data_IF_841957849274
#
_entry.id   IF_841957849274
#
_cell.length_a   1.000
_cell.length_b   1.000
_cell.length_c   1.000
_cell.angle_alpha   90.00
_cell.angle_beta   90.00
_cell.angle_gamma   90.00
#
_symmetry.space_group_name_H-M   'P 1'
#
loop_
_entity.id
_entity.type
_entity.pdbx_description
1 polymer ?
#
# COMPACT_ATOMS: atom_id res chain seq x y z
N UNK A 1 -38.27 -31.20 28.60
CA UNK A 1 -37.33 -31.41 27.29
C UNK A 1 -38.44 -31.98 26.60
N UNK A 2 -38.49 -31.37 25.30
CA UNK A 2 -38.28 -31.62 23.59
C UNK A 2 -38.12 -31.15 22.36
N UNK A 3 -37.01 -30.99 21.90
CA UNK A 3 -36.36 -30.65 20.68
C UNK A 3 -36.81 -29.19 19.70
N UNK A 4 -35.76 -28.57 20.38
CA UNK A 4 -35.52 -27.62 18.92
C UNK A 4 -35.20 -28.18 17.65
N UNK A 5 -36.07 -27.75 16.52
CA UNK A 5 -35.63 -28.12 15.15
C UNK A 5 -34.84 -27.12 14.52
N UNK A 6 -33.48 -27.28 14.62
CA UNK A 6 -32.73 -26.87 13.72
C UNK A 6 -32.55 -26.99 12.75
N UNK A 7 -33.78 -26.04 11.65
CA UNK A 7 -33.11 -25.87 10.18
C UNK A 7 -31.57 -25.52 9.77
N UNK A 8 -31.04 -26.86 9.37
CA UNK A 8 -29.74 -26.57 8.40
C UNK A 8 -30.37 -25.82 7.48
N UNK A 9 -29.98 -24.86 6.88
CA UNK A 9 -29.68 -24.35 5.39
C UNK A 9 -28.84 -24.68 4.85
N UNK A 10 -28.77 -25.68 4.49
CA UNK A 10 -27.53 -25.98 3.34
C UNK A 10 -27.75 -24.98 2.05
N UNK A 11 -27.56 -24.05 2.01
CA UNK A 11 -27.42 -23.25 0.77
C UNK A 11 -25.99 -23.61 0.15
N UNK A 12 -26.75 -24.79 -1.07
CA UNK A 12 -25.35 -25.15 -2.03
C UNK A 12 -25.91 -24.30 -3.38
N UNK A 13 -25.40 -23.00 -3.13
CA UNK A 13 -25.34 -22.14 -4.38
C UNK A 13 -24.44 -22.73 -5.68
N UNK A 14 -24.43 -22.85 -7.12
CA UNK A 14 -23.62 -23.58 -7.73
C UNK A 14 -23.39 -21.95 -7.67
N UNK A 15 -21.80 -22.24 -7.77
CA UNK A 15 -21.00 -21.34 -8.49
C UNK A 15 -21.42 -20.48 -10.16
N UNK A 16 -22.33 -21.01 -11.02
CA UNK A 16 -23.11 -20.43 -12.02
C UNK A 16 -24.48 -20.07 -11.31
N UNK A 17 -24.94 -20.30 -9.91
CA UNK A 17 -25.61 -19.26 -9.68
C UNK A 17 -25.36 -18.06 -8.58
N UNK A 18 -23.98 -18.24 -8.36
CA UNK A 18 -23.37 -17.13 -7.96
C UNK A 18 -22.82 -16.31 -8.89
N UNK A 19 -22.64 -16.37 -9.68
CA UNK A 19 -22.36 -15.47 -10.72
C UNK A 19 -23.29 -14.69 -10.93
N UNK A 20 -24.71 -15.63 -11.72
CA UNK A 20 -25.41 -15.09 -12.08
C UNK A 20 -26.25 -13.59 -10.74
N UNK A 21 -26.29 -14.19 -9.47
CA UNK A 21 -26.58 -13.38 -8.77
C UNK A 21 -25.46 -11.95 -8.61
N UNK A 22 -24.44 -12.22 -8.83
CA UNK A 22 -23.40 -10.99 -8.76
C UNK A 22 -24.05 -9.89 -9.87
N UNK A 23 -24.01 -10.72 -11.26
CA UNK A 23 -24.52 -9.79 -12.10
C UNK A 23 -25.36 -9.00 -11.93
N UNK A 24 -26.34 -9.94 -11.56
CA UNK A 24 -28.02 -9.04 -11.23
C UNK A 24 -27.80 -7.90 -10.29
N UNK A 25 -26.77 -8.30 -9.13
CA UNK A 25 -26.74 -6.92 -8.59
C UNK A 25 -25.69 -5.82 -8.97
N UNK A 26 -24.67 -5.99 -10.10
CA UNK A 26 -24.20 -5.34 -10.33
C UNK A 26 -25.06 -4.33 -11.61
N UNK A 27 -26.28 -4.93 -12.34
CA UNK A 27 -27.23 -4.15 -13.18
C UNK A 27 -27.35 -3.05 -12.41
N UNK A 28 -28.26 -3.32 -11.12
CA UNK A 28 -29.36 -3.01 -9.99
C UNK A 28 -28.18 -1.64 -9.29
N UNK A 29 -27.28 -1.53 -9.69
CA UNK A 29 -26.46 -0.66 -8.75
C UNK A 29 -25.87 0.06 -10.38
N UNK A 30 -26.33 -0.17 -11.66
CA UNK A 30 -25.86 0.60 -12.66
C UNK A 30 -24.66 0.52 -12.94
N UNK A 31 -23.45 0.02 -12.54
CA UNK A 31 -22.23 -0.33 -12.93
C UNK A 31 -21.82 -1.33 -14.05
N UNK A 32 -22.78 -2.00 -14.15
CA UNK A 32 -22.71 -3.67 -14.94
C UNK A 32 -22.31 -2.94 -16.87
N UNK A 33 -21.88 -1.68 -17.47
CA UNK A 33 -21.38 -1.63 -18.73
C UNK A 33 -20.27 -1.87 -19.33
N UNK A 34 -19.31 -2.17 -17.77
CA UNK A 34 -18.06 -2.26 -18.13
C UNK A 34 -17.47 -3.74 -17.31
N UNK A 35 -18.17 -4.84 -16.38
CA UNK A 35 -18.30 -5.95 -16.11
C UNK A 35 -18.65 -7.29 -16.73
N UNK A 36 -18.39 -8.20 -17.31
CA UNK A 36 -19.31 -9.25 -18.02
C UNK A 36 -19.12 -10.34 -17.17
N UNK A 37 -19.58 -11.75 -17.24
CA UNK A 37 -19.68 -13.00 -16.94
C UNK A 37 -18.29 -13.50 -16.84
N UNK A 38 -17.47 -13.33 -17.60
CA UNK A 38 -16.08 -13.54 -17.63
C UNK A 38 -14.98 -13.19 -16.71
N UNK A 39 -15.29 -11.62 -16.64
CA UNK A 39 -14.41 -11.37 -15.60
C UNK A 39 -14.67 -11.12 -13.98
N UNK A 40 -16.56 -11.72 -13.66
CA UNK A 40 -16.82 -12.18 -12.43
C UNK A 40 -16.33 -13.78 -12.39
N UNK A 41 -16.19 -14.53 -13.25
CA UNK A 41 -15.95 -15.80 -13.35
C UNK A 41 -14.14 -15.98 -13.05
N UNK A 42 -13.62 -15.21 -13.95
CA UNK A 42 -12.09 -14.91 -13.66
C UNK A 42 -11.79 -14.46 -12.16
N UNK A 43 -12.45 -13.64 -11.38
CA UNK A 43 -12.19 -13.10 -10.31
C UNK A 43 -12.71 -13.98 -9.31
N UNK A 44 -13.74 -14.77 -9.39
CA UNK A 44 -13.76 -16.07 -8.38
C UNK A 44 -12.87 -17.40 -8.84
N UNK A 45 -12.31 -17.28 -9.65
CA UNK A 45 -10.95 -18.24 -10.16
C UNK A 45 -9.45 -17.81 -9.71
N UNK A 46 -9.54 -16.70 -9.29
CA UNK A 46 -8.66 -16.06 -8.61
C UNK A 46 -7.84 -17.33 -7.34
N UNK A 47 -8.31 -16.72 -6.67
CA UNK A 47 -8.14 -18.14 -5.25
C UNK A 47 -8.18 -19.42 -5.89
N UNK A 48 -8.51 -20.11 -6.55
CA UNK A 48 -8.52 -21.59 -7.51
C UNK A 48 -6.89 -21.56 -7.70
N UNK A 49 -6.20 -20.22 -8.44
CA UNK A 49 -5.05 -20.49 -8.22
C UNK A 49 -3.79 -20.00 -7.08
N UNK A 50 -4.48 -19.64 -6.43
CA UNK A 50 -3.79 -19.00 -5.58
C UNK A 50 -3.63 -19.86 -3.78
N UNK A 51 -1.87 -20.31 -4.14
CA UNK A 51 -1.79 -21.53 -3.43
C UNK A 51 -0.67 -20.43 -1.95
N UNK A 52 -0.64 -19.00 -1.96
CA UNK A 52 0.02 -18.69 -1.27
C UNK A 52 -1.09 -18.29 0.29
N UNK A 53 -1.94 -18.59 0.24
CA UNK A 53 -2.85 -18.47 1.98
C UNK A 53 -2.82 -20.38 2.50
N UNK A 54 -1.80 -20.94 2.10
CA UNK A 54 -1.12 -22.11 3.00
C UNK A 54 -1.42 -21.69 4.42
N UNK A 55 -2.49 -21.85 5.55
CA UNK A 55 -2.14 -21.77 7.03
C UNK A 55 -1.13 -22.06 7.17
N UNK A 56 -0.02 -21.53 7.40
CA UNK A 56 1.33 -22.35 7.92
C UNK A 56 1.01 -22.37 9.33
N UNK A 57 1.21 -23.18 9.90
CA UNK A 57 1.03 -23.68 11.35
C UNK A 57 2.42 -22.99 11.81
N UNK A 58 2.30 -22.51 13.35
CA UNK A 58 3.27 -22.09 13.77
C UNK A 58 4.85 -22.66 13.97
N UNK A 59 5.46 -23.83 13.90
CA UNK A 59 6.33 -24.26 13.34
C UNK A 59 7.05 -24.39 11.92
N UNK A 60 5.77 -24.12 11.05
CA UNK A 60 5.96 -24.15 9.66
C UNK A 60 6.39 -22.60 9.52
N UNK A 61 6.00 -21.68 10.27
CA UNK A 61 5.89 -20.19 9.83
C UNK A 61 7.84 -19.95 10.31
N UNK A 62 7.98 -20.88 11.33
CA UNK A 62 9.69 -20.39 12.21
C UNK A 62 10.54 -21.16 11.24
N UNK A 63 10.09 -22.07 10.63
CA UNK A 63 10.53 -23.07 9.63
C UNK A 63 10.71 -22.01 8.46
N UNK A 64 10.26 -21.58 7.79
CA UNK A 64 10.42 -20.58 6.94
C UNK A 64 11.09 -19.53 7.45
N UNK A 65 11.00 -18.51 8.39
CA UNK A 65 11.62 -17.58 8.99
C UNK A 65 13.27 -17.95 8.99
N UNK A 66 13.24 -18.94 10.08
CA UNK A 66 14.71 -19.55 9.77
C UNK A 66 15.94 -19.65 8.61
N UNK A 67 14.91 -20.29 7.78
CA UNK A 67 15.63 -20.74 6.46
C UNK A 67 15.92 -19.16 5.63
N UNK A 68 15.25 -18.46 6.10
CA UNK A 68 15.86 -16.86 5.23
C UNK A 68 16.85 -16.06 5.91
N UNK A 69 16.81 -16.66 7.43
CA UNK A 69 18.50 -16.33 8.12
C UNK A 69 19.40 -17.34 8.82
N UNK A 70 19.22 -18.50 7.93
CA UNK A 70 20.11 -19.14 8.61
C UNK A 70 21.42 -20.25 7.73
N UNK A 71 20.98 -19.16 6.34
CA UNK A 71 22.10 -20.01 5.30
C UNK A 71 23.47 -18.93 5.48
N UNK A 72 24.02 -19.30 6.19
CA UNK A 72 25.75 -18.65 5.77
C UNK A 72 26.00 -18.08 3.93
N UNK A 73 26.28 -16.68 3.89
CA UNK A 73 27.03 -16.07 3.40
C UNK A 73 27.33 -16.60 1.88
N UNK A 74 26.93 -16.76 0.95
CA UNK A 74 27.28 -16.17 -0.95
C UNK A 74 26.08 -16.53 -1.72
N UNK A 75 25.55 -14.96 -1.17
CA UNK A 75 24.87 -14.49 -2.95
C UNK A 75 25.46 -13.02 -2.61
N UNK A 76 26.13 -12.83 -4.25
CA UNK A 76 27.33 -11.85 -4.29
C UNK A 76 26.00 -10.56 -3.87
N UNK A 77 26.53 -9.76 -3.22
CA UNK A 77 26.16 -8.38 -3.40
C UNK A 77 26.84 -8.31 -4.51
N UNK A 78 26.27 -8.04 -5.33
CA UNK A 78 26.41 -7.21 -6.93
C UNK A 78 26.97 -5.89 -5.82
N UNK A 79 27.95 -5.42 -5.80
CA UNK A 79 28.81 -4.61 -4.99
C UNK A 79 28.17 -3.26 -5.91
N UNK A 80 26.99 -2.72 -6.03
CA UNK A 80 26.97 -1.61 -6.62
C UNK A 80 27.96 -0.39 -6.04
N UNK A 81 29.40 -0.53 -7.21
CA UNK A 81 29.64 0.85 -7.03
C UNK A 81 28.76 1.93 -6.92
N UNK A 82 27.78 1.99 -6.79
CA UNK A 82 27.36 3.70 -6.35
C UNK A 82 27.99 4.35 -5.82
N UNK A 83 29.41 4.54 -6.03
CA UNK A 83 30.14 5.80 -5.04
C UNK A 83 29.59 6.10 -4.30
N UNK A 84 29.56 5.83 -2.75
CA UNK A 84 29.29 6.52 -1.43
C UNK A 84 28.73 7.83 -1.94
N UNK A 85 27.20 7.74 -2.12
CA UNK A 85 26.18 8.63 -2.18
C UNK A 85 25.97 9.41 -0.96
N UNK A 86 27.49 10.29 -0.85
CA UNK A 86 27.87 11.14 0.46
C UNK A 86 25.99 11.58 0.42
N UNK A 87 25.43 11.29 1.71
CA UNK A 87 23.83 11.12 1.99
C UNK A 87 24.38 12.37 2.53
N UNK A 88 24.10 13.65 2.27
CA UNK A 88 24.23 14.76 2.17
C UNK A 88 22.94 14.89 2.48
N UNK A 89 22.41 14.86 3.94
CA UNK A 89 20.99 15.02 4.20
C UNK A 89 20.66 17.37 3.63
N UNK A 90 19.19 16.60 2.99
CA UNK A 90 19.27 17.51 1.57
C UNK A 90 18.87 19.06 2.59
N UNK A 91 19.62 20.34 2.18
CA UNK A 91 19.15 21.34 2.56
C UNK A 91 17.34 21.85 3.44
N UNK A 92 17.19 22.24 3.99
CA UNK A 92 15.43 22.86 4.39
C UNK A 92 14.95 23.38 2.93
N UNK A 93 15.71 23.99 1.97
CA UNK A 93 15.31 24.51 0.57
C UNK A 93 15.00 23.31 -0.25
N UNK A 94 15.94 22.36 -0.53
CA UNK A 94 15.90 21.63 -1.46
C UNK A 94 14.80 19.99 -0.85
N UNK A 95 14.53 20.53 0.46
CA UNK A 95 13.60 19.27 0.72
C UNK A 95 12.30 20.07 0.96
N UNK A 96 12.19 21.49 0.66
CA UNK A 96 10.81 22.53 0.94
C UNK A 96 10.59 21.94 -0.73
N UNK A 97 11.30 22.14 -1.98
CA UNK A 97 11.59 22.27 -3.41
C UNK A 97 10.67 20.50 -3.85
N UNK A 98 11.62 19.57 -3.16
CA UNK A 98 11.43 18.42 -3.66
C UNK A 98 9.52 17.95 -3.37
N UNK A 99 9.01 18.58 -2.39
CA UNK A 99 8.10 18.38 -2.06
C UNK A 99 6.80 19.18 -2.51
N UNK A 100 7.11 20.42 -2.21
CA UNK A 100 6.28 20.88 -4.07
C UNK A 100 6.18 20.59 -5.13
N UNK A 101 6.95 19.57 -5.98
CA UNK A 101 7.02 19.27 -6.85
C UNK A 101 6.56 17.76 -6.79
N UNK A 102 6.30 17.12 -5.67
CA UNK A 102 5.60 16.43 -5.33
C UNK A 102 3.82 16.31 -5.28
N UNK A 103 4.05 17.33 -4.69
CA UNK A 103 2.35 17.69 -4.58
C UNK A 103 1.56 18.47 -5.65
N UNK A 104 2.85 18.84 -6.52
CA UNK A 104 2.12 19.07 -7.95
C UNK A 104 1.66 18.23 -8.82
N UNK A 105 2.37 17.04 -8.69
CA UNK A 105 2.49 15.65 -9.13
C UNK A 105 1.12 15.28 -8.65
N UNK A 106 0.72 15.26 -7.31
CA UNK A 106 -0.23 14.49 -6.52
C UNK A 106 -1.49 15.32 -6.96
N UNK A 107 -1.85 16.63 -7.04
CA UNK A 107 -2.79 17.24 -7.57
C UNK A 107 -3.34 16.79 -9.24
N UNK A 108 -2.36 16.36 -9.84
CA UNK A 108 -2.82 15.35 -11.15
C UNK A 108 -3.01 14.21 -11.34
N UNK A 109 -2.86 13.61 -10.25
CA UNK A 109 -3.60 12.52 -10.19
C UNK A 109 -5.14 12.15 -8.79
N UNK A 110 -5.63 11.15 -9.32
CA UNK A 110 -7.07 10.58 -8.43
C UNK A 110 -6.15 10.53 -6.75
N UNK A 111 -5.90 10.89 -6.02
CA UNK A 111 -5.03 10.33 -4.84
C UNK A 111 -6.43 10.68 -3.85
N UNK A 112 -5.91 9.88 -3.06
CA UNK A 112 -6.91 9.93 -1.44
C UNK A 112 -6.63 10.97 -0.94
N UNK A 113 -7.80 11.52 -0.45
CA UNK A 113 -7.51 13.08 0.45
C UNK A 113 -6.33 13.02 2.03
N UNK A 114 -6.68 11.97 2.38
CA UNK A 114 -5.47 11.49 3.32
C UNK A 114 -4.07 11.61 3.51
N UNK A 115 -3.72 11.08 1.99
CA UNK A 115 -2.10 11.47 1.54
C UNK A 115 -2.20 12.54 1.44
N UNK A 116 -3.11 13.23 0.03
CA UNK A 116 -2.74 14.72 0.29
C UNK A 116 -2.35 15.92 1.18
N UNK A 117 -3.30 15.35 2.54
CA UNK A 117 -3.15 16.21 3.36
C UNK A 117 -1.77 16.19 4.28
N UNK A 118 -1.61 14.95 4.49
CA UNK A 118 -0.12 14.03 5.39
C UNK A 118 0.72 15.16 4.11
N UNK A 119 1.14 14.85 3.00
CA UNK A 119 2.49 15.76 2.53
C UNK A 119 2.10 17.09 2.40
N UNK A 120 0.83 17.85 2.26
CA UNK A 120 0.62 19.72 2.79
C UNK A 120 1.62 19.48 4.37
N UNK A 121 1.30 19.08 4.92
CA UNK A 121 1.89 19.00 6.27
C UNK A 121 3.18 18.86 6.27
N UNK A 122 3.70 18.27 5.96
CA UNK A 122 5.02 17.62 5.64
C UNK A 122 6.03 18.96 4.85
N UNK A 123 5.41 19.14 3.29
CA UNK A 123 5.89 20.69 2.83
C UNK A 123 5.98 22.05 4.21
N UNK A 124 4.53 22.12 5.19
CA UNK A 124 3.83 23.08 6.15
C UNK A 124 5.90 23.08 7.20
N UNK A 125 5.85 22.33 6.98
CA UNK A 125 6.82 21.52 8.49
C UNK A 125 8.48 22.00 8.01
N UNK A 126 8.66 21.94 6.59
CA UNK A 126 9.76 22.30 6.00
C UNK A 126 9.68 23.38 5.32
N UNK A 127 8.54 24.39 5.11
CA UNK A 127 8.67 25.83 5.07
C UNK A 127 9.07 26.62 6.47
N UNK A 128 8.20 26.08 7.56
CA UNK A 128 8.55 26.65 8.59
C UNK A 128 10.25 26.19 9.01
N UNK A 129 10.56 25.20 9.20
CA UNK A 129 11.85 24.90 9.10
C UNK A 129 12.77 25.93 8.85
N UNK A 130 12.67 25.70 7.21
CA UNK A 130 13.49 27.05 6.62
C UNK A 130 13.08 28.61 7.21
N UNK A 131 11.84 29.26 7.13
CA UNK A 131 11.76 30.14 7.88
C UNK A 131 12.63 30.64 8.80
N UNK A 132 12.84 29.59 9.97
CA UNK A 132 13.83 29.52 11.41
C UNK A 132 14.96 29.48 11.01
N UNK A 133 15.40 28.59 10.42
CA UNK A 133 16.89 28.31 10.09
C UNK A 133 17.78 30.00 9.28
N UNK A 134 16.74 30.13 8.34
CA UNK A 134 17.01 32.13 7.89
C UNK A 134 16.68 33.21 8.63
N UNK A 135 15.93 33.10 10.09
CA UNK A 135 16.04 33.80 11.49
C UNK A 135 16.78 33.69 11.91
N UNK A 136 17.35 32.54 12.10
CA UNK A 136 18.56 31.99 13.07
C UNK A 136 20.05 32.91 12.52
N UNK A 137 20.17 32.83 10.76
CA UNK A 137 21.49 33.28 10.63
C UNK A 137 21.52 34.83 10.65
N UNK A 138 19.83 35.27 10.24
CA UNK A 138 20.23 36.56 10.64
C UNK A 138 20.45 37.68 12.14
N UNK A 139 20.29 36.43 13.21
CA UNK A 139 20.95 37.07 14.56
C UNK A 139 22.57 36.98 14.81
N UNK A 140 23.10 36.08 14.13
CA UNK A 140 24.70 35.71 14.37
C UNK A 140 25.29 36.96 13.55
N UNK A 141 24.77 37.35 11.94
CA UNK A 141 25.33 38.32 11.51
C UNK A 141 25.09 39.44 12.25
N UNK A 142 24.75 39.80 13.11
CA UNK A 142 24.67 41.26 14.30
C UNK A 142 25.82 41.25 15.35
N UNK A 143 26.10 39.55 15.86
CA UNK A 143 27.30 39.69 16.49
C UNK A 143 28.77 39.66 16.19
N UNK A 144 28.93 39.96 14.75
CA UNK A 144 30.64 40.38 14.13
C UNK A 144 30.58 41.40 13.67
#
# INVERSE_FOLDING_TARGET
MGRGQSRSFSNINTEEDKVAEILDTLKHLSTSDECNETDIDMWLACDNKDAAFHVLNDDEILATVSDLYGGSDKKKEEFYDDEMLENVCPSHEEAYQCLEVALQWFKMQECDLKRMLCLKSIRDLAANKRTTALKQTSVTVFFK
#
